data_IF_899851454803
#
_entry.id   IF_899851454803
#
_cell.length_a   1.000
_cell.length_b   1.000
_cell.length_c   1.000
_cell.angle_alpha   90.00
_cell.angle_beta   90.00
_cell.angle_gamma   90.00
#
_symmetry.space_group_name_H-M   'P 1'
#
loop_
_entity.id
_entity.type
_entity.pdbx_description
1 polymer ?
#
# COMPACT_ATOMS: atom_id res chain seq x y z
N UNK A 1 10.55 7.81 -10.46
CA UNK A 1 9.88 8.87 -9.98
C UNK A 1 9.22 8.12 -9.11
N UNK A 2 9.64 8.13 -7.50
CA UNK A 2 8.79 7.58 -6.10
C UNK A 2 7.62 8.26 -6.14
N UNK A 3 6.24 7.72 -5.78
CA UNK A 3 5.31 7.79 -5.51
C UNK A 3 5.26 7.47 -4.08
N UNK A 4 4.41 8.25 -3.03
CA UNK A 4 4.70 8.00 -1.55
C UNK A 4 2.85 7.49 -1.86
N UNK A 5 2.54 6.44 -1.70
CA UNK A 5 1.54 6.35 -1.65
C UNK A 5 0.47 6.30 0.30
N UNK A 6 1.66 5.76 1.09
CA UNK A 6 0.98 6.32 2.59
C UNK A 6 2.23 6.34 3.33
N UNK A 7 2.08 6.63 4.26
CA UNK A 7 3.39 7.31 5.27
C UNK A 7 2.79 7.03 6.28
N UNK A 8 3.15 6.04 7.10
CA UNK A 8 2.54 6.63 8.86
C UNK A 8 3.14 7.39 9.60
N UNK A 9 2.65 8.00 10.33
CA UNK A 9 2.72 9.26 11.15
C UNK A 9 3.77 9.53 11.98
N UNK A 10 3.71 8.26 12.69
CA UNK A 10 4.92 8.15 13.63
C UNK A 10 6.56 7.98 13.09
N UNK A 11 6.66 7.39 11.80
CA UNK A 11 7.57 7.12 10.57
C UNK A 11 7.58 5.25 10.87
N UNK A 12 7.05 4.81 11.24
CA UNK A 12 7.03 3.49 11.08
C UNK A 12 6.66 2.10 9.74
N UNK A 13 7.70 3.30 8.88
CA UNK A 13 7.21 2.68 7.63
C UNK A 13 6.13 3.36 6.79
N UNK A 14 6.37 2.82 5.37
CA UNK A 14 5.63 3.33 4.56
C UNK A 14 5.41 2.73 2.88
N UNK A 15 4.30 3.09 2.21
CA UNK A 15 4.03 2.59 1.28
C UNK A 15 3.87 3.58 -0.15
N UNK A 16 5.09 2.78 -1.02
CA UNK A 16 5.35 4.21 -2.23
C UNK A 16 5.70 3.22 -3.50
N UNK A 17 5.19 3.61 -4.23
CA UNK A 17 5.38 3.47 -6.12
C UNK A 17 6.43 3.99 -6.95
N UNK A 18 7.42 2.94 -7.35
CA UNK A 18 8.21 3.34 -8.12
C UNK A 18 8.55 2.06 -9.51
N UNK A 19 9.20 2.28 -10.26
CA UNK A 19 9.64 1.50 -11.45
C UNK A 19 8.36 0.39 -11.82
N UNK A 20 7.47 0.40 -11.74
CA UNK A 20 6.30 -0.28 -12.13
C UNK A 20 6.29 -1.32 -10.54
N UNK A 21 6.83 -1.07 -9.66
CA UNK A 21 6.48 -1.73 -8.04
C UNK A 21 5.93 -1.09 -7.28
N UNK A 22 5.10 -1.64 -6.18
CA UNK A 22 4.62 -1.54 -5.21
C UNK A 22 5.71 -2.13 -4.34
N UNK A 23 6.10 -1.08 -3.25
CA UNK A 23 7.04 -1.19 -2.34
C UNK A 23 6.41 -1.18 -0.56
N UNK A 24 7.06 -1.82 0.09
CA UNK A 24 6.25 -1.72 1.19
C UNK A 24 7.61 -1.76 2.38
N UNK A 25 7.81 -0.24 2.91
CA UNK A 25 9.14 -0.19 3.90
C UNK A 25 8.46 -0.68 4.93
N UNK A 26 8.98 -1.48 6.26
CA UNK A 26 9.22 -1.47 7.58
C UNK A 26 10.16 -0.83 8.28
N UNK A 27 9.97 0.07 9.01
CA UNK A 27 11.47 0.99 9.66
C UNK A 27 11.46 0.12 11.48
N UNK A 28 10.49 -0.94 11.39
CA UNK A 28 10.30 -1.09 12.73
C UNK A 28 11.35 -2.60 12.85
N UNK A 29 11.66 -3.51 11.70
CA UNK A 29 12.20 -4.26 11.63
C UNK A 29 13.57 -4.21 10.33
N UNK A 30 13.46 -3.17 9.54
CA UNK A 30 14.23 -2.55 8.36
C UNK A 30 14.15 -3.54 7.02
N UNK A 31 12.89 -4.35 7.24
CA UNK A 31 12.53 -4.76 6.22
C UNK A 31 12.04 -3.90 4.71
N UNK A 32 11.99 -4.74 3.41
CA UNK A 32 11.41 -3.64 3.07
C UNK A 32 11.04 -4.83 1.57
N UNK A 33 9.99 -4.96 1.28
CA UNK A 33 9.33 -5.78 0.11
C UNK A 33 8.57 -5.04 -0.69
N UNK A 34 8.99 -5.33 -2.28
CA UNK A 34 8.59 -5.20 -3.53
C UNK A 34 7.55 -5.82 -4.28
N UNK A 35 6.76 -5.95 -4.80
CA UNK A 35 5.59 -6.54 -5.54
C UNK A 35 5.73 -5.87 -6.92
N UNK A 36 6.23 -6.43 -7.90
CA UNK A 36 5.83 -6.10 -9.03
C UNK A 36 4.27 -5.84 -9.71
N UNK A 37 3.63 -4.78 -9.79
CA UNK A 37 2.44 -4.23 -9.92
C UNK A 37 1.79 -3.48 -10.84
N UNK A 38 1.27 -4.30 -12.22
CA UNK A 38 1.07 -2.75 -13.11
C UNK A 38 -0.14 -1.87 -12.84
N UNK A 39 -0.92 -0.93 -13.70
CA UNK A 39 -1.89 -0.14 -13.46
C UNK A 39 -2.65 -1.23 -13.40
N UNK A 40 -3.09 -2.02 -13.57
CA UNK A 40 -4.21 -2.88 -13.62
C UNK A 40 -4.42 -3.46 -12.21
N UNK A 41 -3.50 -4.00 -11.98
CA UNK A 41 -3.24 -4.85 -10.66
C UNK A 41 -3.23 -3.42 -9.28
N UNK A 42 -2.97 -2.30 -9.49
CA UNK A 42 -2.98 -1.57 -8.68
C UNK A 42 -4.91 -0.69 -8.51
N UNK A 43 -5.17 -1.00 -9.60
CA UNK A 43 -6.73 -0.89 -9.76
C UNK A 43 -7.18 -1.79 -9.00
N UNK A 44 -7.15 -2.91 -9.19
CA UNK A 44 -7.58 -4.33 -8.49
C UNK A 44 -7.36 -3.99 -6.76
N UNK A 45 -5.76 -3.44 -6.52
CA UNK A 45 -5.54 -3.57 -4.62
C UNK A 45 -6.11 -2.05 -4.68
N UNK A 46 -6.78 -0.99 -4.41
CA UNK A 46 -6.86 -0.09 -4.35
C UNK A 46 -8.76 -0.21 -3.95
N UNK A 47 -9.19 -1.06 -5.38
CA UNK A 47 -10.84 -1.44 -5.11
C UNK A 47 -10.91 -2.28 -3.80
N UNK A 48 -10.19 -3.26 -3.55
CA UNK A 48 -9.75 -4.40 -2.48
C UNK A 48 -9.87 -3.47 -0.95
N UNK A 49 -8.75 -2.91 -1.39
CA UNK A 49 -8.00 -1.85 0.24
C UNK A 49 -9.88 -0.78 0.27
N UNK A 50 -10.53 -0.35 -0.37
CA UNK A 50 -11.41 0.24 -0.18
C UNK A 50 -12.78 -0.68 0.63
N UNK A 51 -12.85 -1.64 0.36
CA UNK A 51 -13.86 -2.83 0.99
C UNK A 51 -13.44 -3.17 1.85
N UNK A 52 -11.88 -3.39 2.10
CA UNK A 52 -11.64 -4.09 3.39
C UNK A 52 -11.52 -2.68 4.33
N UNK A 53 -11.59 -1.37 4.07
CA UNK A 53 -11.91 -0.73 4.84
C UNK A 53 -13.37 -0.61 5.70
N UNK A 54 -14.41 -0.71 4.76
CA UNK A 54 -15.84 -0.72 4.85
C UNK A 54 -15.87 -1.57 5.64
N UNK A 55 -15.54 -3.11 6.20
CA UNK A 55 -15.58 -4.56 6.70
C UNK A 55 -15.12 -3.94 7.62
N UNK A 56 -13.59 -3.11 8.05
CA UNK A 56 -13.13 -2.66 9.29
C UNK A 56 -14.34 -2.08 9.87
N UNK A 57 -15.25 -0.96 9.40
CA UNK A 57 -15.49 -0.12 9.97
C UNK A 57 -17.49 -0.19 9.98
N UNK A 58 -17.22 -1.76 9.82
CA UNK A 58 -18.68 -2.58 9.73
C UNK A 58 -20.02 -2.05 9.28
N UNK A 59 -19.34 -1.61 7.62
CA UNK A 59 -20.54 -1.15 6.90
C UNK A 59 -20.47 -2.22 5.77
N UNK A 60 -21.36 -2.70 5.54
CA UNK A 60 -21.80 -4.36 4.54
C UNK A 60 -21.16 -3.43 3.18
N UNK A 61 -20.68 -4.37 2.36
CA UNK A 61 -20.29 -4.20 0.83
C UNK A 61 -21.99 -3.55 -0.09
#
# INVERSE_FOLDING_TARGET
>A
MSIVIYQHPDGQGCIEFDGGSLIAANDLDATVTRILIGPDGLRDLAYRLGALADVIDGRPE
#
